data_IF_822269805148
#
_entry.id   IF_822269805148
#
_cell.length_a   1.000
_cell.length_b   1.000
_cell.length_c   1.000
_cell.angle_alpha   90.00
_cell.angle_beta   90.00
_cell.angle_gamma   90.00
#
_symmetry.space_group_name_H-M   'P 1'
#
loop_
_entity.id
_entity.type
_entity.pdbx_description
1 polymer ?
#
# COMPACT_ATOMS: atom_id res chain seq x y z
N UNK A 1 3.34 13.01 -17.77
CA UNK A 1 1.95 13.51 -18.41
C UNK A 1 0.73 13.58 -17.72
N UNK A 2 0.13 12.58 -17.04
CA UNK A 2 -1.01 12.14 -16.93
C UNK A 2 -1.40 13.00 -15.38
N UNK A 3 -0.27 13.58 -14.30
CA UNK A 3 -0.83 14.28 -13.37
C UNK A 3 -0.63 15.79 -13.38
N UNK A 4 0.01 15.72 -14.47
CA UNK A 4 0.19 17.33 -15.00
C UNK A 4 -1.44 17.92 -15.37
N UNK A 5 -1.80 16.99 -16.25
CA UNK A 5 -2.76 17.23 -17.03
C UNK A 5 -4.34 16.93 -15.64
N UNK A 6 -4.44 16.18 -15.56
CA UNK A 6 -5.30 16.18 -13.80
C UNK A 6 -5.19 17.71 -13.03
N UNK A 7 -3.93 18.22 -12.45
CA UNK A 7 -3.96 19.19 -11.68
C UNK A 7 -4.47 20.44 -12.68
N UNK A 8 -3.68 20.40 -13.70
CA UNK A 8 -4.62 21.51 -14.93
C UNK A 8 -5.98 21.62 -14.68
N UNK A 9 -7.01 20.70 -14.63
CA UNK A 9 -8.14 20.45 -14.67
C UNK A 9 -8.70 20.89 -13.04
N UNK A 10 -7.36 21.02 -12.40
CA UNK A 10 -8.08 21.26 -10.31
C UNK A 10 -7.63 20.19 -10.04
N UNK A 11 -7.97 19.09 -10.40
CA UNK A 11 -7.98 17.90 -9.74
C UNK A 11 -6.74 17.80 -8.46
N UNK A 12 -7.05 17.32 -7.38
CA UNK A 12 -6.44 17.28 -6.38
C UNK A 12 -5.23 15.51 -6.54
N UNK A 13 -3.85 16.27 -6.86
CA UNK A 13 -2.94 15.24 -6.88
C UNK A 13 -1.71 15.01 -6.46
N UNK A 14 -1.02 14.41 -5.99
CA UNK A 14 -0.29 13.86 -5.22
C UNK A 14 0.94 14.65 -5.03
N UNK A 15 1.68 15.59 -4.45
CA UNK A 15 3.30 15.85 -4.37
C UNK A 15 4.14 14.86 -4.78
N UNK A 16 4.89 15.29 -5.46
CA UNK A 16 6.10 14.37 -5.97
C UNK A 16 7.96 14.91 -5.85
N UNK A 17 8.70 14.08 -6.01
CA UNK A 17 9.95 14.78 -6.40
C UNK A 17 10.53 13.39 -6.72
N UNK A 18 11.75 13.49 -7.51
CA UNK A 18 13.00 12.89 -8.51
C UNK A 18 13.59 12.12 -6.89
N UNK A 19 13.14 10.63 -7.29
CA UNK A 19 14.74 10.22 -6.33
C UNK A 19 15.65 10.46 -6.06
N UNK A 20 16.42 11.28 -7.17
CA UNK A 20 17.83 11.52 -7.55
C UNK A 20 17.92 12.99 -6.99
N UNK A 21 16.71 13.51 -6.73
CA UNK A 21 16.96 15.20 -6.24
C UNK A 21 16.65 14.72 -4.81
N UNK A 22 17.62 14.48 -3.89
CA UNK A 22 17.91 14.79 -2.49
C UNK A 22 16.92 15.61 -2.13
N UNK A 23 17.45 17.38 -2.18
CA UNK A 23 16.90 17.49 -1.66
C UNK A 23 15.72 18.46 -1.77
N UNK A 24 14.75 18.21 -2.97
CA UNK A 24 13.72 17.71 -3.34
C UNK A 24 12.11 17.12 -2.41
N UNK A 25 13.00 15.61 -2.15
CA UNK A 25 12.35 14.47 -1.69
C UNK A 25 12.24 14.77 0.11
N UNK A 26 13.58 15.67 0.60
CA UNK A 26 13.85 16.16 2.05
C UNK A 26 12.73 17.21 2.22
N UNK A 27 12.55 18.32 1.32
CA UNK A 27 11.55 18.93 1.74
C UNK A 27 10.20 18.68 1.68
N UNK A 28 10.06 17.64 0.88
CA UNK A 28 8.50 17.18 0.50
C UNK A 28 8.33 16.34 2.10
N UNK A 29 9.34 15.76 2.36
CA UNK A 29 9.27 14.71 3.33
C UNK A 29 8.63 15.75 4.62
N UNK A 30 9.32 16.72 5.25
CA UNK A 30 9.81 17.79 6.03
C UNK A 30 8.26 18.66 5.88
N UNK A 31 7.75 18.86 5.04
CA UNK A 31 6.27 19.30 4.67
C UNK A 31 4.75 18.26 4.55
N UNK A 32 5.10 17.21 4.05
CA UNK A 32 4.07 16.43 4.14
C UNK A 32 4.26 15.29 5.62
N UNK A 33 4.88 15.04 6.27
CA UNK A 33 5.40 14.00 6.85
C UNK A 33 5.61 12.82 6.84
N UNK A 34 4.94 12.16 6.04
CA UNK A 34 4.70 10.88 5.53
C UNK A 34 4.88 10.73 3.80
N UNK A 35 5.96 9.82 3.27
CA UNK A 35 5.95 10.03 1.68
C UNK A 35 5.42 8.30 1.33
N UNK A 36 5.68 8.16 -0.03
CA UNK A 36 5.89 6.78 -0.06
C UNK A 36 6.82 6.91 -1.56
N UNK A 37 7.37 5.59 -1.76
CA UNK A 37 8.76 5.54 -2.75
C UNK A 37 8.22 4.54 -3.56
N UNK A 38 8.11 4.85 -4.83
CA UNK A 38 7.83 3.46 -5.56
C UNK A 38 8.92 3.87 -6.71
N UNK A 39 9.08 2.75 -8.35
CA UNK A 39 9.66 3.12 -9.83
C UNK A 39 8.18 3.50 -10.54
N UNK A 40 8.80 3.69 -10.89
CA UNK A 40 7.91 5.14 -12.08
C UNK A 40 7.21 3.66 -13.15
N UNK A 41 7.80 2.68 -13.37
CA UNK A 41 7.44 1.85 -14.00
C UNK A 41 7.13 0.30 -12.82
N UNK A 42 5.95 -0.26 -12.80
CA UNK A 42 6.19 -1.67 -12.15
C UNK A 42 5.05 -2.43 -12.45
N UNK A 43 4.84 -3.20 -11.21
CA UNK A 43 3.82 -4.33 -11.59
C UNK A 43 3.18 -4.69 -10.00
N UNK A 44 2.37 -4.77 -9.48
CA UNK A 44 1.72 -5.78 -8.54
C UNK A 44 2.71 -5.00 -7.29
N UNK A 45 2.82 -4.08 -7.10
CA UNK A 45 3.57 -3.43 -6.14
C UNK A 45 4.75 -3.52 -5.64
N UNK A 46 5.67 -3.72 -6.30
CA UNK A 46 6.76 -4.09 -6.27
C UNK A 46 7.95 -3.10 -6.43
N UNK A 47 8.36 -3.51 -5.70
CA UNK A 47 9.72 -1.90 -5.06
C UNK A 47 8.96 -0.89 -4.55
N UNK A 48 7.36 -0.86 -3.80
CA UNK A 48 6.71 0.13 -3.85
C UNK A 48 6.67 0.15 -1.83
N UNK A 49 7.25 1.14 -1.11
CA UNK A 49 7.03 1.16 -0.06
C UNK A 49 6.30 2.35 0.41
N UNK A 50 5.73 2.20 1.51
CA UNK A 50 4.37 3.54 1.82
C UNK A 50 4.50 3.48 3.24
N UNK A 51 3.82 5.02 3.91
CA UNK A 51 4.06 5.52 5.26
C UNK A 51 5.30 5.27 5.17
N UNK A 52 6.43 6.31 4.85
CA UNK A 52 8.15 6.24 5.22
C UNK A 52 7.81 7.75 5.92
N UNK A 53 8.55 7.75 6.79
CA UNK A 53 8.44 9.28 8.10
C UNK A 53 10.14 9.59 8.62
N UNK A 54 10.62 8.64 7.73
CA UNK A 54 12.14 9.52 8.18
C UNK A 54 12.87 9.10 6.94
N UNK A 55 14.01 9.83 6.59
CA UNK A 55 14.92 10.10 5.75
C UNK A 55 15.81 8.70 5.42
N UNK A 56 16.01 8.16 6.52
CA UNK A 56 16.57 6.62 6.61
C UNK A 56 16.04 5.46 5.71
N UNK A 57 14.49 5.58 6.14
CA UNK A 57 13.23 4.67 5.86
C UNK A 57 13.38 5.08 4.16
N UNK A 58 13.58 6.26 3.93
CA UNK A 58 13.45 6.65 2.65
C UNK A 58 14.56 6.62 1.34
N UNK A 59 15.30 6.58 1.81
CA UNK A 59 16.88 5.76 1.11
C UNK A 59 16.55 4.25 1.13
N UNK A 60 16.26 3.57 2.20
CA UNK A 60 16.23 2.19 1.57
C UNK A 60 15.30 1.88 0.96
N UNK A 61 14.29 2.67 0.94
CA UNK A 61 13.16 2.21 0.16
C UNK A 61 13.24 2.76 -1.47
N UNK A 62 14.19 4.01 -1.80
CA UNK A 62 14.90 4.15 -3.26
C UNK A 62 15.64 3.19 -3.76
N UNK A 63 16.89 2.41 -2.80
CA UNK A 63 17.38 1.59 -3.39
C UNK A 63 16.58 0.28 -3.06
N UNK A 64 16.00 -0.26 -2.89
CA UNK A 64 14.82 -1.55 -2.74
C UNK A 64 13.76 -1.04 -4.77
N UNK A 65 13.66 0.24 -4.34
CA UNK A 65 12.80 0.54 -5.39
C UNK A 65 13.65 0.18 -7.14
N UNK A 66 15.02 0.66 -7.09
CA UNK A 66 15.64 0.76 -7.96
C UNK A 66 16.20 -0.53 -8.54
N UNK A 67 15.77 -1.40 -7.39
CA UNK A 67 15.84 -3.22 -8.22
C UNK A 67 15.22 -3.42 -8.82
N UNK A 68 13.87 -2.64 -9.53
CA UNK A 68 12.61 -2.92 -10.65
C UNK A 68 12.77 -1.87 -11.28
N UNK A 69 13.11 -1.08 -11.29
CA UNK A 69 13.28 0.40 -12.12
C UNK A 69 14.37 1.59 -11.82
N UNK A 70 14.80 1.84 -12.51
CA UNK A 70 16.05 3.20 -12.42
C UNK A 70 15.74 4.18 -12.13
N UNK A 71 14.23 4.76 -12.48
CA UNK A 71 13.62 5.46 -12.28
C UNK A 71 12.34 5.79 -11.73
N UNK A 72 12.89 6.64 -9.65
CA UNK A 72 12.21 5.97 -8.60
C UNK A 72 11.38 7.43 -8.74
N UNK A 73 10.57 7.44 -7.97
CA UNK A 73 9.69 8.79 -7.62
C UNK A 73 9.36 8.54 -5.81
N UNK A 74 9.46 10.04 -5.25
CA UNK A 74 9.06 10.12 -3.92
C UNK A 74 7.82 10.75 -3.74
N UNK A 75 6.80 10.45 -3.20
CA UNK A 75 5.57 11.06 -3.26
C UNK A 75 4.25 10.74 -2.15
N UNK A 76 3.84 11.96 -1.85
CA UNK A 76 3.19 12.73 -1.09
C UNK A 76 2.55 10.64 -0.85
N UNK A 77 2.24 10.52 0.60
CA UNK A 77 1.52 10.23 1.19
C UNK A 77 -0.35 10.35 1.38
N UNK A 78 -1.25 9.75 0.64
CA UNK A 78 -2.31 10.46 0.63
C UNK A 78 -3.25 9.56 1.36
N UNK A 79 -4.17 9.92 3.00
CA UNK A 79 -4.41 8.98 3.72
C UNK A 79 -6.36 9.01 3.16
N UNK A 80 -6.68 7.62 3.23
CA UNK A 80 -8.07 7.47 3.01
C UNK A 80 -8.35 6.14 2.26
N UNK A 81 -9.53 5.83 1.51
CA UNK A 81 -9.80 4.62 1.24
C UNK A 81 -9.46 4.74 -0.44
N UNK A 82 -8.55 3.46 -0.89
CA UNK A 82 -8.06 3.06 -1.93
C UNK A 82 -9.39 3.05 -2.82
N UNK A 83 -10.25 4.09 -3.52
CA UNK A 83 -11.34 3.78 -4.16
C UNK A 83 -11.15 3.60 -5.83
N UNK A 84 -11.36 2.43 -6.47
CA UNK A 84 -10.93 2.28 -7.80
C UNK A 84 -12.66 2.80 -8.08
N UNK A 85 -12.26 3.77 -9.50
CA UNK A 85 -13.55 4.25 -10.25
C UNK A 85 -13.52 3.86 -11.97
N UNK A 86 -13.95 3.00 -12.08
CA UNK A 86 -14.15 2.44 -13.95
C UNK A 86 -15.33 3.23 -15.12
N UNK A 87 -14.87 4.04 -15.96
CA UNK A 87 -15.21 4.90 -16.59
C UNK A 87 -14.91 4.26 -17.99
N UNK A 88 -16.65 4.45 -18.39
CA UNK A 88 -16.59 3.83 -19.94
C UNK A 88 -17.77 5.30 -20.80
N UNK A 89 -17.28 5.20 -21.75
CA UNK A 89 -18.03 6.14 -22.82
C UNK A 89 -18.72 7.12 -22.10
N UNK A 90 -17.59 8.45 -21.15
CA UNK A 90 -17.88 9.49 -19.77
C UNK A 90 -18.77 9.10 -18.88
N UNK A 91 -19.77 7.70 -18.45
CA UNK A 91 -20.09 6.96 -17.12
C UNK A 91 -19.24 6.36 -16.56
N UNK A 92 -19.56 6.60 -15.22
CA UNK A 92 -19.14 5.39 -14.06
C UNK A 92 -19.81 4.39 -13.96
N UNK A 93 -18.72 3.31 -14.51
CA UNK A 93 -20.11 1.77 -14.38
C UNK A 93 -19.69 1.00 -13.56
N UNK A 94 -18.76 1.04 -12.93
CA UNK A 94 -18.44 0.50 -11.80
C UNK A 94 -17.15 1.13 -10.78
N UNK A 95 -17.62 0.63 -9.29
CA UNK A 95 -16.77 1.59 -8.31
C UNK A 95 -16.23 0.06 -7.65
N UNK A 96 -15.00 0.36 -6.37
CA UNK A 96 -14.71 -0.92 -5.74
C UNK A 96 -13.38 0.08 -4.62
N UNK A 97 -13.58 -0.24 -3.25
CA UNK A 97 -13.07 -0.29 -2.71
C UNK A 97 -11.47 -1.01 -2.18
N UNK A 98 -10.62 -1.10 -2.62
CA UNK A 98 -9.70 -1.42 -1.97
C UNK A 98 -9.13 -1.57 -0.71
N UNK A 99 -8.83 -2.81 -0.08
CA UNK A 99 -8.94 -2.49 1.41
C UNK A 99 -7.51 -3.45 1.55
N UNK A 100 -6.28 -3.28 2.06
CA UNK A 100 -5.26 -3.72 2.48
C UNK A 100 -5.27 -4.88 3.60
N UNK A 101 -4.49 -5.98 3.35
CA UNK A 101 -4.68 -7.82 4.17
C UNK A 101 -4.07 -6.83 5.51
N UNK A 102 -5.62 -7.83 6.57
CA UNK A 102 -5.29 -7.83 7.78
C UNK A 102 -5.65 -9.14 8.85
N UNK A 103 -5.39 -9.07 9.64
CA UNK A 103 -5.42 -10.20 10.62
C UNK A 103 -6.44 -10.08 12.09
N UNK A 104 -6.51 -10.58 12.65
CA UNK A 104 -7.55 -10.53 14.05
C UNK A 104 -7.05 -11.46 14.31
N UNK A 105 -7.17 -10.95 15.96
CA UNK A 105 -6.24 -11.83 17.06
C UNK A 105 -7.49 -12.73 17.79
N UNK A 106 -7.26 -13.77 17.98
CA UNK A 106 -8.12 -15.31 18.79
C UNK A 106 -7.17 -14.95 20.03
N UNK A 107 -6.43 -14.15 20.54
CA UNK A 107 -5.60 -14.50 21.93
C UNK A 107 -4.71 -15.67 22.03
N UNK A 108 -4.39 -16.50 21.07
CA UNK A 108 -3.50 -17.57 21.30
C UNK A 108 -2.79 -17.91 20.02
N UNK A 109 -2.80 -17.62 18.74
CA UNK A 109 -2.14 -17.48 17.78
C UNK A 109 -1.14 -16.79 17.84
N UNK A 110 0.40 -16.77 16.94
CA UNK A 110 1.01 -15.54 16.77
C UNK A 110 0.70 -15.40 15.23
N UNK A 111 0.72 -14.09 15.05
CA UNK A 111 0.52 -12.58 13.76
C UNK A 111 1.01 -13.54 12.86
N UNK A 112 2.06 -14.44 12.85
CA UNK A 112 2.57 -15.16 11.54
C UNK A 112 1.59 -16.23 11.38
N UNK A 113 1.20 -17.13 12.36
CA UNK A 113 0.17 -18.34 12.37
C UNK A 113 -1.04 -17.22 11.81
N UNK A 114 -1.53 -16.19 12.17
CA UNK A 114 -2.56 -15.95 11.51
C UNK A 114 -2.76 -15.55 9.76
N UNK A 115 -1.73 -14.87 9.88
CA UNK A 115 -1.16 -14.18 8.49
C UNK A 115 -1.41 -15.65 7.65
N UNK A 116 -0.63 -16.44 7.85
CA UNK A 116 -0.49 -18.00 7.23
C UNK A 116 -2.20 -18.29 6.93
N UNK A 117 -3.01 -18.83 7.87
CA UNK A 117 -4.49 -19.07 8.23
C UNK A 117 -5.28 -18.21 7.10
N UNK A 118 -4.89 -16.79 6.88
CA UNK A 118 -5.48 -15.76 5.83
C UNK A 118 -4.80 -16.75 4.74
N UNK A 119 -3.76 -16.55 4.43
CA UNK A 119 -2.93 -17.02 3.09
C UNK A 119 -3.73 -17.97 2.55
N UNK A 120 -3.79 -18.86 3.88
CA UNK A 120 -4.61 -20.40 3.18
C UNK A 120 -6.04 -20.17 2.29
N UNK A 121 -6.47 -19.26 3.22
CA UNK A 121 -8.15 -18.98 2.91
C UNK A 121 -7.92 -18.28 1.72
N UNK A 122 -7.38 -17.14 1.57
CA UNK A 122 -7.35 -16.80 0.01
C UNK A 122 -7.05 -17.28 -1.00
N UNK A 123 -5.72 -18.13 -0.61
CA UNK A 123 -5.88 -18.78 -1.92
C UNK A 123 -6.39 -20.04 -2.29
N UNK A 124 -7.48 -20.55 -1.18
CA UNK A 124 -8.61 -21.20 -1.85
C UNK A 124 -9.57 -20.78 -2.20
N UNK A 125 -9.73 -19.73 -2.25
CA UNK A 125 -11.23 -18.43 -2.77
C UNK A 125 -10.46 -18.11 -4.19
N UNK A 126 -8.83 -18.01 -4.02
CA UNK A 126 -8.72 -17.47 -5.50
C UNK A 126 -7.98 -18.12 -6.50
N UNK A 127 -8.05 -19.54 -6.48
CA UNK A 127 -7.72 -20.72 -6.96
C UNK A 127 -5.82 -20.04 -6.93
N UNK A 128 -5.04 -19.92 -5.82
CA UNK A 128 -4.02 -19.48 -5.94
C UNK A 128 -3.51 -18.78 -5.77
N UNK A 129 -4.27 -17.47 -6.54
CA UNK A 129 -3.46 -16.10 -7.02
C UNK A 129 -3.33 -14.97 -6.00
N UNK A 130 -3.52 -15.38 -4.70
CA UNK A 130 -4.29 -14.19 -3.41
C UNK A 130 -3.19 -14.87 -2.15
N UNK A 131 -2.41 -14.36 -1.74
CA UNK A 131 -1.71 -14.95 -0.35
C UNK A 131 -0.81 -13.70 0.00
N UNK A 132 -0.86 -13.49 1.51
CA UNK A 132 0.33 -12.36 2.17
C UNK A 132 1.30 -12.86 2.62
N UNK A 133 2.23 -12.02 1.60
CA UNK A 133 3.88 -12.56 1.66
C UNK A 133 4.42 -12.16 2.91
N UNK A 134 5.01 -13.66 3.61
CA UNK A 134 5.76 -12.40 4.95
C UNK A 134 7.34 -12.08 4.06
N UNK A 135 7.07 -11.00 3.73
CA UNK A 135 8.43 -10.02 3.26
C UNK A 135 8.81 -9.14 4.27
N UNK A 136 9.97 -8.26 3.83
CA UNK A 136 10.18 -7.06 4.99
C UNK A 136 9.07 -6.22 4.65
N UNK A 137 8.78 -5.51 4.02
CA UNK A 137 7.46 -4.53 3.38
C UNK A 137 6.34 -5.29 4.71
N UNK A 138 5.61 -6.66 5.22
CA UNK A 138 4.70 -6.73 5.77
C UNK A 138 5.37 -7.12 7.34
N UNK A 139 6.66 -7.17 7.45
CA UNK A 139 7.26 -7.00 8.88
C UNK A 139 7.41 -5.29 9.53
N UNK A 140 7.84 -4.60 8.66
CA UNK A 140 7.72 -3.42 8.48
C UNK A 140 6.53 -2.51 9.32
N UNK A 141 5.62 -2.82 8.16
CA UNK A 141 3.59 -2.79 8.52
C UNK A 141 3.38 -2.95 10.16
N UNK A 142 3.76 -4.55 10.17
CA UNK A 142 3.83 -4.61 11.67
C UNK A 142 4.53 -4.42 12.94
N UNK A 143 5.47 -4.18 12.76
CA UNK A 143 6.38 -3.31 13.29
C UNK A 143 6.30 -1.65 13.77
N UNK A 144 5.90 -1.05 12.57
CA UNK A 144 4.99 0.28 13.14
C UNK A 144 3.94 0.35 13.90
N UNK A 145 3.16 -0.66 14.03
CA UNK A 145 1.90 -0.67 15.07
C UNK A 145 2.44 -1.37 16.24
N UNK A 146 3.78 -1.39 16.65
CA UNK A 146 4.55 -1.77 17.86
C UNK A 146 4.16 -3.66 17.77
N UNK A 147 4.17 -4.09 16.98
CA UNK A 147 3.87 -5.42 16.85
C UNK A 147 5.35 -6.57 15.99
N UNK A 148 4.92 -7.50 16.71
CA UNK A 148 6.23 -8.42 15.69
C UNK A 148 5.49 -9.89 14.91
N UNK A 149 5.88 -10.74 14.39
CA UNK A 149 5.51 -11.85 13.77
C UNK A 149 5.50 -12.89 14.93
N UNK A 150 5.48 -12.90 15.55
CA UNK A 150 5.93 -13.65 17.30
C UNK A 150 4.50 -13.60 17.89
N UNK A 151 4.23 -12.12 18.15
CA UNK A 151 3.66 -11.31 18.80
C UNK A 151 1.84 -12.11 18.24
N UNK A 152 0.95 -12.01 19.99
CA UNK A 152 -0.30 -13.08 20.21
C UNK A 152 -1.12 -11.34 20.12
N UNK A 153 -1.72 -11.63 19.24
CA UNK A 153 -2.85 -10.38 19.70
C UNK A 153 -3.93 -10.44 20.44
N UNK A 154 -4.53 -10.22 21.07
CA UNK A 154 -5.97 -10.10 21.87
C UNK A 154 -7.20 -10.47 20.86
N UNK A 155 -7.57 -11.10 21.47
CA UNK A 155 -8.86 -11.61 20.94
C UNK A 155 -9.70 -9.91 20.28
N UNK A 156 -10.53 -9.98 18.84
CA UNK A 156 -10.95 -9.11 18.30
C UNK A 156 -10.05 -8.04 17.92
N UNK A 157 -8.45 -7.99 18.13
CA UNK A 157 -7.95 -6.88 17.86
C UNK A 157 -7.51 -7.28 16.29
N UNK A 158 -7.50 -6.35 15.47
CA UNK A 158 -7.16 -6.03 14.05
C UNK A 158 -5.86 -5.94 13.82
N UNK A 159 -5.22 -6.80 13.25
CA UNK A 159 -3.77 -5.87 12.62
C UNK A 159 -3.35 -5.37 11.21
N UNK A 160 -3.27 -4.85 10.02
CA UNK A 160 -2.94 -4.06 9.10
C UNK A 160 -1.76 -5.31 9.04
N UNK A 161 -1.33 -5.94 8.26
CA UNK A 161 -0.81 -6.24 7.86
C UNK A 161 0.53 -6.04 6.49
N UNK A 162 -0.20 -5.04 5.98
CA UNK A 162 0.34 -4.71 4.96
C UNK A 162 -0.37 -3.07 4.44
N UNK A 163 0.13 -1.81 4.12
CA UNK A 163 -0.28 -0.76 3.71
C UNK A 163 -0.45 -1.17 2.13
N UNK A 164 -0.38 -1.58 1.25
CA UNK A 164 -0.81 -1.91 0.19
C UNK A 164 -2.05 -2.54 0.00
N UNK A 165 -2.94 -2.13 -0.94
CA UNK A 165 -4.68 -2.73 -0.40
C UNK A 165 -4.60 -3.66 -1.84
N UNK A 166 -3.56 -4.53 -2.68
CA UNK A 166 -3.56 -5.25 -3.76
C UNK A 166 -3.49 -6.78 -3.32
N UNK A 167 -4.95 -7.24 -4.17
CA UNK A 167 -5.56 -8.57 -4.35
C UNK A 167 -4.26 -9.75 -4.11
N UNK A 168 -3.32 -9.55 -4.81
CA UNK A 168 -2.70 -10.56 -4.88
C UNK A 168 -2.13 -10.53 -3.82
N UNK A 169 -1.47 -9.55 -3.01
CA UNK A 169 -0.93 -9.73 -1.51
C UNK A 169 -2.02 -9.54 -0.59
N UNK A 170 -2.88 -10.21 -0.68
CA UNK A 170 -4.20 -10.64 0.31
C UNK A 170 -4.95 -9.55 0.38
N UNK A 171 -4.99 -8.41 -0.06
CA UNK A 171 -5.99 -7.39 -0.39
C UNK A 171 -7.43 -7.58 -0.51
N UNK A 172 -8.21 -7.06 -0.23
CA UNK A 172 -9.95 -7.56 -0.50
C UNK A 172 -10.62 -6.24 -1.64
N UNK A 173 -11.17 -6.36 -2.36
CA UNK A 173 -12.08 -5.23 -3.20
C UNK A 173 -13.59 -5.58 -2.63
N UNK A 174 -14.17 -4.80 -2.46
CA UNK A 174 -15.53 -4.60 -2.16
C UNK A 174 -15.99 -3.15 -3.39
N UNK A 175 -17.31 -3.89 -3.37
CA UNK A 175 -18.13 -3.35 -4.65
C UNK A 175 -19.08 -1.85 -4.23
N UNK A 176 -18.27 -0.86 -4.66
CA UNK A 176 -19.82 0.56 -3.89
C UNK A 176 -19.69 1.27 -5.23
N UNK A 177 -19.99 0.63 -6.37
CA UNK A 177 -20.88 1.28 -7.34
C UNK A 177 -22.14 1.74 -7.43
N UNK A 178 -23.49 1.27 -6.14
CA UNK A 178 -24.20 1.83 -5.95
C UNK A 178 -24.22 2.92 -5.03
N UNK A 179 -23.11 3.42 -4.05
CA UNK A 179 -22.62 4.44 -2.88
C UNK A 179 -22.00 5.43 -3.86
N UNK A 180 -21.44 5.70 -4.91
CA UNK A 180 -21.24 6.25 -5.72
C UNK A 180 -22.25 7.39 -6.06
N UNK A 181 -22.01 9.12 -5.29
CA UNK A 181 -23.12 9.88 -5.40
C UNK A 181 -22.77 10.96 -6.57
#
# INVERSE_FOLDING_TARGET
VTLKLLAGEGLAVPRQADADDEAGWHALLAEVGTVVVKPVEGEQGKGISVDLRSAEDVRAAIERARQFCDRVLVEQFCKGEDLRIVVIDHQVVAAAVRRPPEVVGDGRSTVRELIERQSRRRAAATGGESRIPLDAEAARCIAAQGHDLDSVLLPDCRLQVRNTANLHTGGTIHDVTAELH
#
